data_IF_481057483169
#
_entry.id   IF_481057483169
#
_cell.length_a   1.000
_cell.length_b   1.000
_cell.length_c   1.000
_cell.angle_alpha   90.00
_cell.angle_beta   90.00
_cell.angle_gamma   90.00
#
_symmetry.space_group_name_H-M   'P 1'
#
loop_
_entity.id
_entity.type
_entity.pdbx_description
1 polymer ?
#
# COMPACT_ATOMS: atom_id res chain seq x y z
N UNK A 1 -8.64 14.33 2.15
CA UNK A 1 -8.20 13.77 1.08
C UNK A 1 -7.96 12.64 0.00
N UNK A 2 -8.06 12.84 -0.94
CA UNK A 2 -8.34 11.48 -1.67
C UNK A 2 -7.73 10.43 -1.33
N UNK A 3 -8.12 9.04 -1.14
CA UNK A 3 -7.22 8.19 -0.49
C UNK A 3 -6.23 7.60 -2.05
N UNK A 4 -6.70 7.69 -3.25
CA UNK A 4 -5.64 7.30 -4.78
C UNK A 4 -4.56 8.30 -5.18
N UNK A 5 -5.12 9.73 -4.85
CA UNK A 5 -4.37 10.88 -4.88
C UNK A 5 -2.94 10.37 -3.87
N UNK A 6 -3.33 9.62 -2.48
CA UNK A 6 -2.38 9.94 -1.57
C UNK A 6 -1.34 8.49 -1.75
N UNK A 7 -1.96 7.26 -2.79
CA UNK A 7 -1.42 6.14 -3.39
C UNK A 7 -0.58 6.93 -4.32
N UNK A 8 -1.06 7.71 -5.61
CA UNK A 8 -0.44 7.84 -6.38
C UNK A 8 0.85 8.61 -5.77
N UNK A 9 1.05 9.96 -4.93
CA UNK A 9 2.09 10.59 -4.58
C UNK A 9 3.29 9.37 -4.19
N UNK A 10 2.41 8.56 -3.28
CA UNK A 10 3.63 7.59 -2.47
C UNK A 10 4.57 6.41 -3.27
N UNK A 11 3.78 6.22 -4.67
CA UNK A 11 4.13 5.44 -5.54
C UNK A 11 5.14 6.22 -6.59
N UNK A 12 5.04 7.19 -6.77
CA UNK A 12 5.68 8.28 -7.44
C UNK A 12 6.84 8.57 -6.95
N UNK A 13 6.75 9.00 -5.19
CA UNK A 13 8.56 9.29 -4.78
C UNK A 13 9.08 7.74 -4.43
N UNK A 14 8.35 6.54 -4.69
CA UNK A 14 8.93 5.37 -4.14
C UNK A 14 9.50 4.89 -5.55
N UNK A 15 8.79 5.39 -6.97
CA UNK A 15 9.14 5.05 -8.45
C UNK A 15 10.73 5.60 -8.20
N UNK A 16 10.47 7.30 -8.10
CA UNK A 16 11.61 7.87 -8.50
C UNK A 16 12.39 7.83 -7.52
N UNK A 17 12.92 7.48 -6.21
CA UNK A 17 14.38 6.71 -4.92
C UNK A 17 14.74 5.39 -6.07
N UNK A 18 13.64 4.68 -6.05
CA UNK A 18 13.92 3.29 -7.08
C UNK A 18 15.30 3.56 -8.13
N UNK A 19 14.70 4.05 -9.18
CA UNK A 19 15.59 4.45 -10.12
C UNK A 19 16.91 5.17 -10.43
N UNK A 20 16.31 6.19 -9.02
CA UNK A 20 18.06 7.23 -8.67
C UNK A 20 18.74 6.33 -7.54
N UNK A 21 18.16 5.30 -6.94
CA UNK A 21 19.40 4.73 -6.23
C UNK A 21 20.54 3.86 -7.59
N UNK A 22 20.43 3.89 -8.71
CA UNK A 22 21.13 3.43 -9.45
C UNK A 22 21.83 4.34 -10.28
N UNK A 23 21.92 5.82 -9.60
CA UNK A 23 22.63 6.84 -9.73
C UNK A 23 23.66 6.81 -8.99
N UNK A 24 24.21 6.07 -8.42
CA UNK A 24 25.78 6.01 -7.41
C UNK A 24 25.76 4.74 -6.51
N UNK A 25 26.74 4.16 -6.40
CA UNK A 25 26.78 3.08 -5.82
C UNK A 25 27.87 3.51 -3.96
N UNK A 26 27.57 5.05 -3.90
CA UNK A 26 27.58 4.81 -2.15
C UNK A 26 26.93 4.23 -1.52
N UNK A 27 27.42 3.51 -0.63
CA UNK A 27 26.84 3.02 0.30
C UNK A 27 25.91 3.94 1.70
N UNK A 28 26.04 5.22 1.73
CA UNK A 28 25.33 6.05 2.24
C UNK A 28 24.32 6.62 1.08
N UNK A 29 24.48 6.72 0.22
CA UNK A 29 23.29 6.98 -1.11
C UNK A 29 22.40 5.88 -0.86
N UNK A 30 22.46 4.68 -0.92
CA UNK A 30 21.72 3.50 -0.86
C UNK A 30 21.07 3.17 0.67
N UNK A 31 21.66 3.48 1.47
CA UNK A 31 20.75 3.33 3.09
C UNK A 31 19.88 4.47 3.08
N UNK A 32 20.20 6.02 1.98
CA UNK A 32 19.07 7.00 2.14
C UNK A 32 18.29 6.71 1.52
N UNK A 33 18.09 5.66 0.27
CA UNK A 33 17.23 5.31 -0.10
C UNK A 33 16.33 4.30 -0.24
N UNK A 34 17.26 3.50 0.45
CA UNK A 34 16.54 2.38 1.39
C UNK A 34 15.83 2.59 2.24
N UNK A 35 16.27 3.72 3.15
CA UNK A 35 14.88 4.21 4.24
C UNK A 35 13.89 4.70 3.12
N UNK A 36 13.98 5.76 2.58
CA UNK A 36 12.68 6.59 1.80
C UNK A 36 11.47 4.97 1.11
N UNK A 37 12.64 4.33 0.59
CA UNK A 37 11.60 3.32 -0.39
C UNK A 37 10.54 2.22 0.92
N UNK A 38 11.76 1.82 2.35
CA UNK A 38 10.95 1.26 3.02
C UNK A 38 9.64 2.19 4.01
N UNK A 39 9.80 3.47 4.00
CA UNK A 39 9.02 4.80 4.61
C UNK A 39 8.02 4.61 3.94
N UNK A 40 8.41 4.61 2.40
CA UNK A 40 7.03 4.70 1.81
C UNK A 40 6.15 3.41 1.32
N UNK A 41 6.99 2.44 1.77
CA UNK A 41 6.20 1.12 1.09
C UNK A 41 5.59 0.74 2.16
N UNK A 42 5.52 0.53 3.40
CA UNK A 42 4.88 0.49 4.59
C UNK A 42 3.18 1.12 4.78
N UNK A 43 3.05 2.19 4.16
CA UNK A 43 1.10 3.24 4.32
C UNK A 43 0.69 2.53 3.50
N UNK A 44 1.45 1.98 2.23
CA UNK A 44 1.17 1.69 0.83
C UNK A 44 -0.38 0.48 0.83
N UNK A 45 0.16 -0.81 1.98
CA UNK A 45 -0.58 -1.92 2.37
C UNK A 45 -2.10 -1.22 3.26
N UNK A 46 -1.48 -0.11 4.38
CA UNK A 46 -3.06 0.24 4.67
C UNK A 46 -3.62 1.41 3.73
N UNK A 47 -2.89 1.83 3.05
CA UNK A 47 -3.90 2.83 1.99
C UNK A 47 -4.51 1.18 0.94
N UNK A 48 -4.19 0.60 0.92
CA UNK A 48 -4.88 -0.10 -0.12
C UNK A 48 -5.84 -0.89 0.59
N UNK A 49 -5.86 -1.54 1.28
CA UNK A 49 -6.73 -1.92 2.40
C UNK A 49 -8.09 -1.08 3.00
N UNK A 50 -7.48 0.56 3.21
CA UNK A 50 -8.68 1.24 3.62
C UNK A 50 -9.19 1.73 1.97
N UNK A 51 -8.65 2.12 0.96
CA UNK A 51 -9.47 2.14 -0.66
C UNK A 51 -10.07 0.81 -0.83
N UNK A 52 -9.87 -0.20 -0.41
CA UNK A 52 -10.89 -1.26 -0.73
C UNK A 52 -11.64 -1.45 -0.04
N UNK A 53 -11.93 -1.15 1.56
CA UNK A 53 -13.32 -1.12 2.41
C UNK A 53 -14.03 0.03 2.02
N UNK A 54 -13.56 0.88 1.28
CA UNK A 54 -14.08 1.99 1.08
C UNK A 54 -15.31 1.79 -0.05
N UNK A 55 -14.90 0.78 -1.30
CA UNK A 55 -15.83 0.30 -1.85
C UNK A 55 -16.60 -0.62 -1.93
N UNK A 56 -16.58 -1.63 -0.78
CA UNK A 56 -17.26 -2.96 -0.04
C UNK A 56 -18.53 -2.91 0.77
N UNK A 57 -19.86 -3.46 0.49
CA UNK A 57 -20.50 -3.89 1.64
C UNK A 57 -20.30 -4.27 2.45
N UNK A 58 -20.80 -4.10 3.70
CA UNK A 58 -20.38 -4.47 5.22
C UNK A 58 -20.29 -5.98 4.93
N UNK A 59 -21.20 -6.62 4.30
CA UNK A 59 -21.01 -8.01 4.63
C UNK A 59 -20.06 -8.80 3.70
N UNK A 60 -19.28 -8.05 2.58
CA UNK A 60 -18.16 -8.73 1.73
C UNK A 60 -16.79 -8.25 2.26
N UNK A 61 -16.56 -7.55 3.36
CA UNK A 61 -15.58 -7.09 3.90
C UNK A 61 -15.09 -8.26 4.35
N UNK A 62 -15.22 -9.38 5.17
CA UNK A 62 -14.66 -10.48 5.53
C UNK A 62 -13.75 -11.17 4.30
N UNK A 63 -14.40 -11.47 3.28
CA UNK A 63 -14.37 -12.43 1.87
C UNK A 63 -13.09 -11.45 1.29
N UNK A 64 -13.36 -10.39 1.33
CA UNK A 64 -12.30 -9.14 0.34
C UNK A 64 -10.88 -8.92 1.12
N UNK A 65 -11.12 -9.38 2.55
CA UNK A 65 -9.89 -9.48 3.73
C UNK A 65 -8.85 -10.97 3.45
N UNK A 66 -9.65 -11.37 3.37
CA UNK A 66 -8.96 -13.08 2.92
C UNK A 66 -8.62 -12.96 1.93
N UNK A 67 -9.48 -12.52 0.55
CA UNK A 67 -8.37 -12.72 -0.49
C UNK A 67 -7.24 -11.62 -0.98
N UNK A 68 -7.15 -10.43 0.41
CA UNK A 68 -5.84 -9.75 0.14
C UNK A 68 -5.11 -10.43 0.50
N UNK A 69 -4.75 -11.05 1.77
CA UNK A 69 -4.43 -12.13 2.44
C UNK A 69 -3.72 -13.10 1.39
N UNK A 70 -4.80 -13.61 0.63
CA UNK A 70 -3.79 -14.96 -0.27
C UNK A 70 -3.01 -14.07 -1.02
N UNK A 71 -3.54 -13.25 -1.48
CA UNK A 71 -2.97 -12.36 -3.01
C UNK A 71 -1.30 -11.84 -2.02
N UNK A 72 -1.52 -11.63 -0.98
CA UNK A 72 0.03 -10.79 -0.26
C UNK A 72 0.33 -12.22 0.14
N UNK A 73 0.07 -13.26 0.50
CA UNK A 73 0.98 -14.71 0.54
C UNK A 73 1.41 -15.17 -0.50
N UNK A 74 0.81 -15.28 -1.63
CA UNK A 74 1.32 -15.26 -2.92
C UNK A 74 2.50 -14.30 -3.35
N UNK A 75 2.44 -12.96 -2.72
CA UNK A 75 3.44 -12.32 -3.57
C UNK A 75 4.97 -12.45 -2.28
N UNK A 76 4.13 -12.94 -0.80
CA UNK A 76 5.31 -13.59 -0.07
C UNK A 76 6.62 -14.74 -0.89
N UNK A 77 5.71 -15.56 -1.35
CA UNK A 77 6.42 -16.91 -1.80
C UNK A 77 6.83 -16.56 -3.15
N UNK A 78 6.45 -15.78 -4.42
CA UNK A 78 7.29 -15.67 -5.57
C UNK A 78 7.93 -14.29 -5.42
N UNK A 79 7.72 -13.86 -4.65
CA UNK A 79 8.48 -11.82 -4.62
C UNK A 79 10.23 -12.46 -4.44
N UNK A 80 10.27 -12.93 -2.98
CA UNK A 80 11.92 -13.32 -3.14
C UNK A 80 12.52 -14.38 -4.11
N UNK A 81 11.71 -14.95 -4.58
CA UNK A 81 12.28 -16.04 -5.63
C UNK A 81 12.90 -15.41 -7.30
N UNK A 82 11.56 -14.22 -7.42
CA UNK A 82 11.97 -13.23 -8.64
C UNK A 82 13.07 -12.40 -8.32
N UNK A 83 13.04 -11.62 -7.37
CA UNK A 83 14.31 -10.57 -7.42
C UNK A 83 15.65 -11.72 -6.72
N UNK A 84 15.43 -12.89 -6.38
CA UNK A 84 16.67 -13.66 -6.25
C UNK A 84 17.52 -14.00 -7.89
N UNK A 85 16.16 -14.51 -8.28
CA UNK A 85 16.86 -14.27 -9.59
C UNK A 85 17.29 -13.30 -10.43
N UNK A 86 16.72 -12.26 -10.50
CA UNK A 86 17.13 -11.36 -11.48
C UNK A 86 18.35 -10.25 -10.60
N UNK A 87 18.82 -10.89 -8.86
CA UNK A 87 19.91 -10.13 -8.63
C UNK A 87 21.21 -11.05 -9.41
N UNK A 88 20.66 -12.54 -9.22
CA UNK A 88 21.87 -13.46 -9.79
C UNK A 88 22.11 -13.15 -11.31
N UNK A 89 21.06 -12.96 -12.05
CA UNK A 89 21.75 -13.03 -13.68
C UNK A 89 21.78 -11.24 -14.02
N UNK A 90 20.94 -10.52 -13.01
CA UNK A 90 21.42 -8.86 -13.65
C UNK A 90 22.14 -8.06 -12.75
N UNK A 91 22.59 -8.72 -11.55
CA UNK A 91 23.93 -7.83 -10.30
C UNK A 91 22.31 -6.62 -9.61
N UNK A 92 23.37 -6.80 -8.51
CA UNK A 92 22.30 -5.86 -7.26
C UNK A 92 21.20 -4.56 -7.98
N UNK A 93 21.93 -3.87 -9.00
CA UNK A 93 20.90 -2.71 -9.64
C UNK A 93 19.41 -3.32 -10.10
N UNK A 94 19.51 -4.59 -10.42
CA UNK A 94 17.87 -5.10 -10.70
C UNK A 94 17.20 -4.87 -9.78
N UNK A 95 17.47 -5.27 -8.41
CA UNK A 95 16.31 -5.15 -7.92
C UNK A 95 15.74 -3.61 -7.45
N UNK A 96 16.65 -2.74 -7.49
CA UNK A 96 15.87 -0.92 -7.92
C UNK A 96 15.11 -0.99 -9.24
N UNK A 97 15.82 -1.45 -10.37
CA UNK A 97 14.76 -1.26 -11.07
C UNK A 97 13.44 -2.28 -10.98
N UNK A 98 13.22 -2.99 -10.27
CA UNK A 98 12.20 -4.14 -10.48
C UNK A 98 11.28 -3.34 -8.89
N UNK A 99 11.71 -3.02 -8.01
CA UNK A 99 10.69 -2.46 -7.37
C UNK A 99 10.23 -0.78 -8.03
N UNK A 100 11.09 -0.09 -8.67
CA UNK A 100 10.50 0.72 -9.27
C UNK A 100 9.58 0.89 -10.52
N UNK A 101 9.89 -0.15 -11.41
CA UNK A 101 8.72 -0.99 -12.19
C UNK A 101 7.61 -1.33 -11.40
N UNK A 102 7.70 -2.01 -10.32
CA UNK A 102 6.01 -2.37 -9.63
C UNK A 102 5.41 -1.28 -8.86
N UNK A 103 6.34 0.10 -8.48
CA UNK A 103 5.57 1.10 -7.43
C UNK A 103 5.06 2.29 -9.34
N UNK A 104 5.82 2.01 -10.27
CA UNK A 104 5.24 2.68 -11.15
C UNK A 104 3.77 2.51 -12.38
N UNK A 105 4.09 1.09 -12.39
CA UNK A 105 2.48 0.38 -12.63
C UNK A 105 1.55 0.96 -11.92
N UNK A 106 1.88 0.16 -10.11
CA UNK A 106 0.50 0.71 -9.29
C UNK A 106 0.53 2.58 -9.42
N UNK A 107 0.82 3.07 -9.37
CA UNK A 107 0.92 4.52 -9.46
C UNK A 107 -0.06 4.82 -10.62
N UNK A 108 0.95 4.43 -11.94
CA UNK A 108 -0.25 4.22 -13.09
C UNK A 108 -1.83 3.66 -12.92
N UNK A 109 -1.96 2.48 -12.50
CA UNK A 109 -3.04 2.30 -12.45
C UNK A 109 -4.43 3.08 -11.43
N UNK A 110 -3.05 3.65 -9.93
CA UNK A 110 -4.05 5.24 -8.97
C UNK A 110 -4.38 5.82 -10.30
N UNK A 111 -3.83 5.98 -11.32
CA UNK A 111 -3.70 7.63 -12.04
C UNK A 111 -5.10 7.08 -12.51
N UNK A 112 -4.61 5.91 -13.45
CA UNK A 112 -6.05 5.73 -14.42
C UNK A 112 -7.45 5.45 -13.84
N UNK A 113 -7.66 4.72 -12.44
CA UNK A 113 -8.57 4.45 -11.51
C UNK A 113 -9.24 6.20 -11.18
N UNK A 114 -8.19 7.00 -11.02
CA UNK A 114 -8.90 8.30 -10.97
C UNK A 114 -9.55 9.70 -11.54
N UNK A 115 -9.27 8.43 -13.22
CA UNK A 115 -10.12 9.39 -14.31
C UNK A 115 -11.26 8.45 -14.58
N UNK A 116 -11.14 7.07 -14.07
CA UNK A 116 -13.03 6.41 -14.27
C UNK A 116 -14.11 6.58 -13.37
N UNK A 117 -13.59 6.83 -11.92
CA UNK A 117 -14.58 6.49 -11.10
C UNK A 117 -14.30 7.87 -10.36
N UNK A 118 -15.35 8.94 -9.94
CA UNK A 118 -15.67 9.90 -8.85
C UNK A 118 -14.99 9.07 -7.59
N UNK A 119 -14.27 10.40 -6.96
CA UNK A 119 -14.12 10.75 -5.49
C UNK A 119 -15.39 10.37 -4.80
N UNK A 120 -15.13 9.02 -4.19
CA UNK A 120 -15.61 9.05 -2.71
C UNK A 120 -15.68 10.38 -1.92
N UNK A 121 -17.04 11.11 -1.65
CA UNK A 121 -16.65 12.25 -0.66
C UNK A 121 -16.18 12.10 0.30
N UNK A 122 -15.36 12.57 1.85
CA UNK A 122 -14.75 12.28 2.73
C UNK A 122 -15.66 12.07 3.81
N UNK A 123 -17.01 12.27 3.69
CA UNK A 123 -18.27 11.98 4.84
C UNK A 123 -18.60 10.60 4.75
N UNK A 124 -17.90 10.00 3.25
CA UNK A 124 -18.81 8.89 3.10
C UNK A 124 -17.53 7.73 3.46
N UNK A 125 -16.42 7.98 3.60
CA UNK A 125 -15.48 6.92 4.13
C UNK A 125 -15.14 6.71 5.38
N UNK A 126 -14.93 5.19 5.50
CA UNK A 126 -14.84 4.93 6.75
C UNK A 126 -13.69 5.19 7.29
N UNK A 127 -14.08 4.55 8.73
CA UNK A 127 -12.84 4.98 9.89
C UNK A 127 -11.38 4.24 9.46
N UNK A 128 -10.76 5.07 9.38
CA UNK A 128 -9.30 4.13 9.37
C UNK A 128 -8.46 3.95 10.02
N UNK A 129 -8.08 2.55 10.98
CA UNK A 129 -7.49 1.78 11.37
C UNK A 129 -5.90 1.77 10.96
N UNK A 130 -4.82 1.87 11.29
CA UNK A 130 -3.74 1.81 11.04
C UNK A 130 -3.25 0.02 10.81
N UNK A 131 -3.45 -0.66 10.20
CA UNK A 131 -2.67 -2.29 10.19
C UNK A 131 -1.52 -2.24 9.56
N UNK A 132 -0.50 -3.30 10.42
CA UNK A 132 0.55 -3.92 9.73
C UNK A 132 0.49 -5.05 8.60
N UNK A 133 0.99 -5.26 7.76
CA UNK A 133 1.27 -6.47 6.75
C UNK A 133 1.02 -8.02 7.18
N UNK A 134 1.60 -7.55 8.50
CA UNK A 134 1.83 -8.93 9.15
C UNK A 134 0.30 -9.52 10.18
N UNK A 135 -0.47 -8.43 10.28
CA UNK A 135 -1.34 -8.45 11.22
C UNK A 135 -2.30 -9.54 10.33
N UNK A 136 -2.84 -10.33 11.73
CA UNK A 136 -3.95 -11.64 11.54
C UNK A 136 -5.11 -11.03 10.94
N UNK A 137 -5.99 -11.74 10.51
CA UNK A 137 -7.48 -11.43 9.70
C UNK A 137 -8.44 -10.93 10.81
N UNK A 138 -8.31 -11.78 12.16
CA UNK A 138 -8.81 -11.51 13.52
C UNK A 138 -8.30 -10.14 13.89
N UNK A 139 -7.26 -9.44 13.65
CA UNK A 139 -6.72 -8.50 14.12
C UNK A 139 -7.25 -7.02 13.42
N UNK A 140 -7.40 -7.61 12.09
CA UNK A 140 -7.83 -6.96 11.15
C UNK A 140 -9.17 -6.07 11.52
N UNK A 141 -9.82 -7.11 11.32
CA UNK A 141 -11.36 -7.29 11.72
C UNK A 141 -11.88 -6.67 13.16
N UNK A 142 -11.07 -6.84 14.04
CA UNK A 142 -11.04 -6.17 15.38
C UNK A 142 -10.58 -4.91 15.62
N UNK A 143 -9.60 -4.31 14.39
CA UNK A 143 -8.86 -2.65 14.81
C UNK A 143 -10.45 -2.07 13.70
N UNK A 144 -10.44 -2.57 13.10
CA UNK A 144 -11.87 -2.03 12.43
C UNK A 144 -13.22 -1.35 12.92
N UNK A 145 -13.44 -2.86 13.17
CA UNK A 145 -14.65 -2.37 14.20
C UNK A 145 -14.38 -1.84 15.60
N UNK A 146 -13.09 -1.82 15.70
CA UNK A 146 -13.00 -0.84 16.77
C UNK A 146 -12.88 1.11 16.60
N UNK A 147 -11.72 1.40 15.61
CA UNK A 147 -11.81 2.27 14.53
C UNK A 147 -13.89 2.90 14.18
N UNK A 148 -14.41 1.73 14.03
CA UNK A 148 -15.94 2.26 13.27
C UNK A 148 -17.06 3.38 14.48
N UNK A 149 -16.23 2.26 16.31
CA UNK A 149 -17.17 2.59 16.98
C UNK A 149 -16.40 3.64 17.73
N UNK A 150 -15.42 3.71 17.91
CA UNK A 150 -14.86 5.23 18.21
C UNK A 150 -15.36 6.28 17.67
N UNK A 151 -15.53 6.37 16.02
CA UNK A 151 -15.80 7.21 15.29
C UNK A 151 -17.42 7.47 15.40
N UNK A 152 -18.05 6.67 15.94
CA UNK A 152 -19.88 6.77 15.77
C UNK A 152 -19.89 7.53 17.66
N UNK A 153 -18.72 6.95 18.30
CA UNK A 153 -18.73 7.52 19.49
C UNK A 153 -18.16 9.36 19.94
N UNK A 154 -17.46 9.77 18.51
CA UNK A 154 -17.25 10.86 18.52
C UNK A 154 -18.34 11.86 17.70
N UNK A 155 -19.11 11.12 17.15
CA UNK A 155 -20.15 11.76 16.20
C UNK A 155 -21.35 12.03 17.54
N UNK A 156 -21.59 11.11 18.14
CA UNK A 156 -22.70 11.50 19.33
C UNK A 156 -22.01 12.66 20.24
N UNK A 157 -21.08 12.67 20.50
CA UNK A 157 -20.30 13.64 21.06
C UNK A 157 -20.52 15.02 20.55
N UNK A 158 -20.14 15.06 19.68
CA UNK A 158 -20.19 16.56 18.56
C UNK A 158 -21.71 17.14 18.39
N UNK A 159 -22.68 16.05 18.76
CA UNK A 159 -24.14 16.37 18.60
C UNK A 159 -24.81 17.55 20.06
#
# INVERSE_FOLDING_TARGET
MDRRVLIFIVCSIGTFFSFAANLSDSYIWLLIVAFIIGGVSNPLYSLYIAYTNDNLEHDDMASASGGLIFLTGIGAIFGPSIVGWLLDEYGAASYFWFIGSVMAIMGSYALYRMTQTSSTAVEDTNAYAPITPTSTPVAMELAQEYAIEMALEEEEINQ
#
